data_IF_313993592110
#
_entry.id   IF_313993592110
#
_cell.length_a   1.000
_cell.length_b   1.000
_cell.length_c   1.000
_cell.angle_alpha   90.00
_cell.angle_beta   90.00
_cell.angle_gamma   90.00
#
_symmetry.space_group_name_H-M   'P 1'
#
loop_
_entity.id
_entity.type
_entity.pdbx_description
1 polymer ?
#
# COMPACT_ATOMS: atom_id res chain seq x y z
N UNK A 1 -13.12 -46.79 -31.57
CA UNK A 1 -13.46 -45.68 -31.62
C UNK A 1 -12.55 -45.13 -30.35
N UNK A 2 -11.31 -43.94 -30.38
CA UNK A 2 -11.16 -43.88 -29.13
C UNK A 2 -11.26 -42.33 -29.38
N UNK A 3 -12.78 -41.29 -28.44
CA UNK A 3 -12.38 -39.99 -27.70
C UNK A 3 -11.69 -39.49 -27.35
N UNK A 4 -10.63 -38.53 -27.83
CA UNK A 4 -9.97 -37.68 -27.40
C UNK A 4 -10.42 -36.71 -26.50
N UNK A 5 -9.88 -36.91 -25.14
CA UNK A 5 -9.91 -35.96 -24.21
C UNK A 5 -9.58 -34.52 -24.80
N UNK A 6 -10.20 -33.41 -24.79
CA UNK A 6 -9.85 -32.10 -25.42
C UNK A 6 -9.23 -31.22 -23.97
N UNK A 7 -7.89 -30.92 -23.81
CA UNK A 7 -7.03 -30.19 -22.88
C UNK A 7 -7.89 -28.85 -23.21
N UNK A 8 -8.53 -28.45 -21.78
CA UNK A 8 -9.13 -27.56 -22.14
C UNK A 8 -7.94 -26.48 -21.39
N UNK A 9 -6.55 -25.63 -21.88
CA UNK A 9 -5.91 -24.59 -21.68
C UNK A 9 -6.56 -23.59 -21.24
N UNK A 10 -6.69 -23.20 -19.84
CA UNK A 10 -7.62 -22.03 -19.51
C UNK A 10 -6.06 -20.92 -19.98
N UNK A 11 -6.17 -19.76 -20.52
CA UNK A 11 -5.78 -18.62 -21.13
C UNK A 11 -4.90 -18.39 -19.63
N UNK A 12 -3.18 -18.42 -19.70
CA UNK A 12 -2.63 -17.97 -18.82
C UNK A 12 -2.37 -16.40 -18.25
N UNK A 13 -2.97 -15.60 -18.92
CA UNK A 13 -2.75 -14.34 -18.95
C UNK A 13 -3.72 -13.52 -17.83
N UNK A 14 -4.39 -14.27 -17.49
CA UNK A 14 -5.95 -13.62 -16.57
C UNK A 14 -5.51 -13.29 -15.16
N UNK A 15 -4.62 -14.43 -14.97
CA UNK A 15 -3.72 -14.42 -13.62
C UNK A 15 -2.81 -13.44 -13.29
N UNK A 16 -2.34 -12.94 -14.25
CA UNK A 16 -0.74 -12.10 -13.71
C UNK A 16 -1.17 -10.53 -13.22
N UNK A 17 -1.82 -10.12 -13.69
CA UNK A 17 -2.33 -8.76 -13.37
C UNK A 17 -3.21 -8.48 -11.83
N UNK A 18 -4.52 -9.72 -11.34
CA UNK A 18 -4.75 -9.61 -10.56
C UNK A 18 -3.82 -9.75 -9.16
N UNK A 19 -3.05 -10.68 -9.54
CA UNK A 19 -2.02 -10.75 -8.47
C UNK A 19 -1.10 -9.45 -7.96
N UNK A 20 -0.55 -8.65 -9.18
CA UNK A 20 0.16 -7.40 -8.77
C UNK A 20 -0.80 -6.29 -8.32
N UNK A 21 -2.15 -6.26 -8.71
CA UNK A 21 -2.76 -5.28 -7.83
C UNK A 21 -3.04 -5.60 -6.41
N UNK A 22 -3.26 -6.99 -6.15
CA UNK A 22 -3.92 -7.24 -4.84
C UNK A 22 -2.15 -7.67 -4.38
N UNK A 23 -0.84 -7.82 -4.55
CA UNK A 23 0.47 -7.57 -4.19
C UNK A 23 0.40 -5.94 -3.87
N UNK A 24 0.39 -5.09 -4.64
CA UNK A 24 0.41 -3.51 -4.26
C UNK A 24 -0.49 -3.44 -3.57
N UNK A 25 -1.41 -3.38 -3.33
CA UNK A 25 -2.62 -3.43 -2.24
C UNK A 25 -2.44 -3.60 -0.95
N UNK A 26 -1.93 -5.08 -0.70
CA UNK A 26 -1.17 -5.63 0.42
C UNK A 26 0.05 -4.68 0.95
N UNK A 27 1.28 -4.74 0.11
CA UNK A 27 2.47 -3.20 -0.28
C UNK A 27 2.19 -2.10 0.63
N UNK A 28 0.73 -1.63 0.57
CA UNK A 28 0.50 -0.29 0.80
C UNK A 28 0.36 0.28 2.15
N UNK A 29 -0.27 -1.42 2.89
CA UNK A 29 -0.92 -1.59 4.27
C UNK A 29 0.70 -1.92 4.80
N UNK A 30 1.56 -2.51 4.24
CA UNK A 30 2.81 -2.60 5.40
C UNK A 30 3.44 -1.52 5.64
N UNK A 31 3.68 -0.35 4.76
CA UNK A 31 4.37 0.99 4.78
C UNK A 31 3.67 2.24 5.93
N UNK A 32 2.81 1.90 6.26
CA UNK A 32 2.34 3.07 7.50
C UNK A 32 2.82 2.13 8.72
N UNK A 33 3.61 2.03 9.14
CA UNK A 33 3.91 1.45 10.51
C UNK A 33 5.54 2.00 11.13
N UNK A 34 5.50 2.98 10.64
CA UNK A 34 6.73 4.21 11.41
C UNK A 34 6.34 5.41 11.83
N UNK A 35 5.52 5.31 12.97
CA UNK A 35 5.09 7.21 13.43
C UNK A 35 4.36 6.78 14.33
N UNK A 36 5.04 6.29 15.52
CA UNK A 36 4.42 6.44 16.71
C UNK A 36 4.74 6.11 18.07
N UNK A 37 5.45 6.55 18.94
CA UNK A 37 5.62 6.36 19.97
C UNK A 37 6.34 6.39 21.36
N UNK A 38 7.16 7.54 21.38
CA UNK A 38 7.98 7.90 22.53
C UNK A 38 6.98 8.04 23.78
N UNK A 39 6.93 6.98 24.33
CA UNK A 39 7.00 6.65 25.98
C UNK A 39 7.98 5.99 27.02
N UNK A 40 8.53 7.00 27.71
CA UNK A 40 9.70 6.58 28.68
C UNK A 40 9.01 5.93 29.57
N UNK A 41 9.14 4.53 29.96
CA UNK A 41 8.78 3.74 31.36
C UNK A 41 9.78 2.62 31.80
N UNK A 42 10.35 2.62 32.59
CA UNK A 42 11.06 1.99 33.26
C UNK A 42 10.49 0.71 33.51
N UNK A 43 11.44 -0.78 33.63
CA UNK A 43 11.26 -1.62 34.67
C UNK A 43 10.78 -3.16 34.10
N UNK A 44 11.72 -3.80 34.36
CA UNK A 44 11.71 -5.29 34.97
C UNK A 44 11.64 -6.70 33.53
N UNK A 45 12.17 -7.59 33.47
CA UNK A 45 11.88 -8.19 32.57
C UNK A 45 11.26 -9.56 33.17
N UNK A 46 10.17 -9.77 32.76
CA UNK A 46 9.06 -10.71 33.15
C UNK A 46 8.99 -11.08 31.36
N UNK A 47 9.40 -12.42 31.64
CA UNK A 47 9.13 -13.53 30.39
C UNK A 47 7.37 -13.53 30.19
N UNK A 48 7.54 -12.75 29.14
CA UNK A 48 6.00 -12.39 28.73
C UNK A 48 6.06 -13.06 27.32
N UNK A 49 5.06 -14.36 27.36
CA UNK A 49 4.71 -15.10 26.24
C UNK A 49 4.27 -14.03 25.22
N UNK A 50 4.79 -14.15 23.82
CA UNK A 50 4.15 -13.43 22.83
C UNK A 50 2.86 -13.72 22.23
N UNK A 51 2.13 -13.40 22.70
CA UNK A 51 0.67 -13.49 22.06
C UNK A 51 1.02 -13.00 20.98
N UNK A 52 0.01 -14.07 20.09
CA UNK A 52 0.10 -13.16 18.70
C UNK A 52 -1.56 -13.12 18.46
N UNK A 53 -1.23 -11.24 17.65
CA UNK A 53 -2.33 -11.07 17.37
C UNK A 53 -3.18 -9.63 18.18
N UNK A 54 -1.97 -8.65 18.68
CA UNK A 54 -2.71 -7.32 18.55
C UNK A 54 -1.65 -6.75 17.13
N UNK A 55 -2.98 -7.46 16.01
CA UNK A 55 -2.78 -6.30 14.89
C UNK A 55 -3.15 -5.01 14.95
N UNK A 56 -1.96 -3.76 15.35
CA UNK A 56 -2.18 -2.63 15.41
C UNK A 56 -3.31 -1.96 14.37
N UNK A 57 -4.02 -1.62 14.38
CA UNK A 57 -5.12 -0.78 13.55
C UNK A 57 -4.36 -0.15 12.46
N UNK A 58 -4.61 -0.61 11.81
CA UNK A 58 -4.01 0.32 10.14
C UNK A 58 -4.41 1.71 10.62
N UNK A 59 -3.39 2.64 11.05
CA UNK A 59 -3.93 3.89 10.96
C UNK A 59 -5.30 4.78 9.76
N UNK A 60 -6.06 5.41 9.89
CA UNK A 60 -6.73 6.53 8.99
C UNK A 60 -5.88 6.92 8.41
N UNK A 61 -6.15 6.72 7.01
CA UNK A 61 -5.63 8.10 6.19
C UNK A 61 -6.50 8.95 5.72
N UNK A 62 -5.99 10.52 6.66
CA UNK A 62 -6.74 11.84 6.15
C UNK A 62 -6.52 12.00 4.54
N UNK A 63 -8.04 11.94 4.46
CA UNK A 63 -7.92 12.11 2.86
C UNK A 63 -7.84 13.34 2.53
N UNK A 64 -7.25 13.51 1.50
CA UNK A 64 -6.87 14.71 0.60
C UNK A 64 -7.31 15.34 -1.08
N UNK A 65 -7.86 16.33 -1.44
CA UNK A 65 -7.53 16.28 -2.86
C UNK A 65 -6.38 16.62 -3.21
N UNK A 66 -5.43 15.71 -3.81
CA UNK A 66 -4.93 15.99 -4.94
C UNK A 66 -4.81 17.14 -5.62
N UNK A 67 -3.58 17.57 -6.07
CA UNK A 67 -3.23 18.55 -7.42
C UNK A 67 -2.01 18.30 -8.14
N UNK A 68 -1.69 18.59 -9.10
CA UNK A 68 -0.13 18.22 -9.99
C UNK A 68 0.72 18.90 -9.71
N UNK A 69 0.60 19.89 -8.45
CA UNK A 69 1.63 20.63 -8.23
C UNK A 69 2.24 19.45 -6.58
N UNK A 70 1.61 18.84 -5.66
CA UNK A 70 1.37 17.80 -4.31
C UNK A 70 2.35 16.56 -5.29
N UNK A 71 1.75 16.21 -6.70
CA UNK A 71 2.43 15.43 -7.47
C UNK A 71 4.02 15.16 -7.60
N UNK A 72 4.02 16.94 -8.52
CA UNK A 72 5.67 17.00 -9.01
C UNK A 72 6.31 17.20 -7.39
N UNK A 73 5.74 17.89 -6.72
CA UNK A 73 6.61 18.09 -5.25
C UNK A 73 6.93 16.59 -4.36
N UNK A 74 5.85 15.79 -4.23
CA UNK A 74 5.81 14.51 -4.62
C UNK A 74 7.47 13.79 -4.97
N UNK A 75 7.13 13.51 -6.13
CA UNK A 75 8.27 12.93 -7.06
C UNK A 75 9.72 13.88 -7.05
N UNK A 76 9.73 15.11 -6.73
CA UNK A 76 11.08 15.81 -6.57
C UNK A 76 11.38 14.99 -4.56
N UNK A 77 10.13 15.24 -3.87
CA UNK A 77 10.84 14.91 -2.50
C UNK A 77 11.46 13.23 -2.53
N UNK A 78 10.84 12.46 -3.47
CA UNK A 78 11.22 10.79 -3.46
C UNK A 78 12.93 10.93 -3.97
N UNK A 79 12.96 11.84 -5.06
CA UNK A 79 14.41 11.80 -5.13
C UNK A 79 15.23 12.70 -4.13
N UNK A 80 14.97 13.71 -3.14
CA UNK A 80 15.90 13.58 -2.32
C UNK A 80 15.91 12.49 -1.20
N UNK A 81 14.84 12.05 -0.81
CA UNK A 81 14.87 10.67 0.10
C UNK A 81 15.59 9.79 -0.35
N UNK A 82 16.03 9.43 -1.59
CA UNK A 82 17.02 8.53 -2.04
C UNK A 82 18.21 8.85 -1.90
N UNK A 83 19.18 10.37 -1.77
CA UNK A 83 19.79 10.76 -1.72
C UNK A 83 20.44 10.44 0.09
N UNK A 84 19.58 10.33 0.84
CA UNK A 84 19.60 10.00 1.69
C UNK A 84 19.27 8.61 2.72
N UNK A 85 18.87 7.44 2.08
CA UNK A 85 18.19 6.13 2.59
C UNK A 85 19.49 5.55 2.84
N UNK A 86 20.79 5.82 3.27
CA UNK A 86 21.84 5.42 3.96
C UNK A 86 21.82 5.53 5.34
N UNK A 87 21.36 7.21 5.40
CA UNK A 87 20.92 7.74 6.89
C UNK A 87 19.92 6.86 7.46
N UNK A 88 18.49 6.74 6.58
CA UNK A 88 17.39 6.28 7.22
C UNK A 88 17.40 4.44 7.71
N UNK A 89 18.27 4.30 6.74
CA UNK A 89 18.99 3.06 7.29
C UNK A 89 19.62 2.61 8.33
N UNK A 90 20.34 3.41 8.31
CA UNK A 90 21.18 3.71 9.80
C UNK A 90 20.41 3.83 10.95
N UNK A 91 19.46 4.59 11.00
CA UNK A 91 18.96 5.33 11.83
C UNK A 91 18.01 3.89 12.60
N UNK A 92 17.49 3.09 12.18
CA UNK A 92 16.32 2.42 12.06
C UNK A 92 15.09 2.87 12.75
N UNK A 93 14.76 2.23 13.48
CA UNK A 93 13.20 2.84 14.06
C UNK A 93 13.11 3.94 14.67
N UNK A 94 14.51 4.59 15.19
CA UNK A 94 14.79 5.78 15.81
C UNK A 94 15.39 7.42 14.97
N UNK A 95 14.21 8.27 14.43
CA UNK A 95 14.78 9.51 13.85
C UNK A 95 15.47 10.18 14.82
N UNK A 96 16.57 10.64 14.93
CA UNK A 96 16.80 11.62 16.10
C UNK A 96 16.42 13.36 15.58
N UNK A 97 16.61 14.59 16.30
CA UNK A 97 16.02 15.52 15.65
C UNK A 97 16.99 16.19 14.55
N UNK A 98 18.05 16.03 14.26
CA UNK A 98 18.79 16.45 13.17
C UNK A 98 18.19 15.49 11.78
N UNK A 99 18.16 14.31 12.16
CA UNK A 99 17.86 13.83 10.58
C UNK A 99 15.75 13.84 10.55
N UNK A 100 15.12 14.26 11.68
CA UNK A 100 13.63 15.02 11.60
C UNK A 100 13.99 16.03 10.73
N UNK A 101 14.71 17.10 11.26
CA UNK A 101 15.11 18.66 10.72
C UNK A 101 15.23 18.17 8.73
N UNK A 102 16.26 17.60 8.73
CA UNK A 102 16.81 17.31 7.23
C UNK A 102 15.07 16.57 6.91
N UNK A 103 14.63 15.59 6.83
CA UNK A 103 13.40 15.62 6.58
C UNK A 103 12.24 16.20 6.34
N UNK A 104 12.27 17.68 7.50
CA UNK A 104 11.52 18.74 7.45
C UNK A 104 12.16 19.24 5.97
N UNK A 105 13.58 19.79 6.31
CA UNK A 105 13.63 20.62 5.03
C UNK A 105 13.78 20.01 3.65
N UNK A 106 13.42 18.53 3.27
CA UNK A 106 13.33 18.22 2.36
C UNK A 106 12.12 17.89 1.83
N UNK A 107 11.13 17.93 2.40
CA UNK A 107 9.46 18.68 2.91
C UNK A 107 9.28 20.09 1.98
N UNK A 108 10.27 20.83 2.86
CA UNK A 108 10.01 22.41 2.25
C UNK A 108 10.00 22.74 1.34
N UNK A 109 11.17 21.59 0.79
CA UNK A 109 12.10 22.53 -0.87
C UNK A 109 11.09 22.05 -1.99
N UNK A 110 10.45 20.92 -1.84
CA UNK A 110 9.35 19.99 -2.52
C UNK A 110 8.26 20.58 -2.10
N UNK A 111 8.16 21.54 -1.42
CA UNK A 111 6.59 22.53 -1.60
C UNK A 111 5.62 21.80 -0.62
N UNK A 112 6.18 21.10 0.76
CA UNK A 112 5.03 20.81 1.68
C UNK A 112 5.68 21.87 2.86
N UNK A 113 4.77 21.46 3.75
CA UNK A 113 5.10 22.47 4.81
C UNK A 113 5.88 21.93 5.91
N UNK A 114 5.78 20.49 6.14
CA UNK A 114 7.16 19.61 6.78
C UNK A 114 7.08 18.34 5.96
N UNK A 115 7.93 17.21 6.59
CA UNK A 115 7.49 16.26 6.09
C UNK A 115 6.20 15.26 6.71
N UNK A 116 6.01 15.77 7.81
CA UNK A 116 4.46 15.18 7.77
C UNK A 116 3.36 15.83 6.78
N UNK A 117 3.07 16.63 5.93
CA UNK A 117 2.34 17.52 4.60
C UNK A 117 2.53 16.77 4.29
N UNK A 118 4.44 16.26 3.74
CA UNK A 118 4.34 15.03 2.52
C UNK A 118 4.49 13.49 2.85
N UNK A 119 4.46 12.84 4.06
CA UNK A 119 3.65 11.83 3.85
C UNK A 119 2.31 12.01 4.18
N UNK A 120 0.96 13.12 4.51
CA UNK A 120 -0.49 12.60 4.22
C UNK A 120 -0.18 13.00 2.69
N UNK A 121 0.25 13.56 1.96
CA UNK A 121 -0.01 13.65 0.39
C UNK A 121 0.51 12.20 -0.67
N UNK A 122 1.78 11.54 0.44
CA UNK A 122 2.22 10.45 -0.50
C UNK A 122 0.79 9.24 0.05
N UNK A 123 0.70 9.09 1.10
CA UNK A 123 -0.46 8.29 1.51
C UNK A 123 -1.58 8.38 0.76
N UNK A 124 -1.99 9.40 0.48
CA UNK A 124 -2.85 9.44 -0.69
C UNK A 124 -2.73 9.10 -2.19
N UNK A 125 -1.52 9.34 -2.46
CA UNK A 125 -1.03 9.36 -3.98
C UNK A 125 -0.86 7.38 -3.96
N UNK A 126 -0.45 6.75 -3.07
CA UNK A 126 -0.40 5.71 -2.96
C UNK A 126 -1.14 4.71 -2.64
N UNK A 127 -2.78 5.21 -1.74
CA UNK A 127 -4.07 5.03 -1.85
C UNK A 127 -4.76 5.11 -3.47
N UNK A 128 -4.55 6.00 -4.65
CA UNK A 128 -4.83 5.83 -6.15
C UNK A 128 -4.34 5.08 -6.36
N UNK A 129 -3.17 4.77 -6.67
CA UNK A 129 -1.74 4.26 -7.31
C UNK A 129 -2.31 2.31 -6.85
N UNK A 130 -2.35 2.36 -5.94
CA UNK A 130 -2.98 0.82 -5.29
C UNK A 130 -4.27 0.40 -6.72
N UNK A 131 -4.90 1.40 -7.01
CA UNK A 131 -6.00 0.69 -8.25
C UNK A 131 -5.78 1.07 -9.23
N UNK A 132 -4.59 1.38 -9.67
CA UNK A 132 -4.14 1.58 -10.96
C UNK A 132 -3.19 0.14 -11.81
N UNK A 133 -3.71 -0.19 -12.67
CA UNK A 133 -3.31 -1.29 -13.04
C UNK A 133 -1.65 -0.55 -13.94
N UNK A 134 -0.28 -0.92 -13.53
CA UNK A 134 0.81 -0.37 -14.45
C UNK A 134 1.11 -0.61 -15.58
N UNK A 135 0.15 -1.99 -16.46
CA UNK A 135 0.37 -2.30 -17.62
C UNK A 135 -0.82 -1.52 -18.57
N UNK A 136 -2.02 -1.35 -18.14
CA UNK A 136 -3.45 -0.80 -19.11
C UNK A 136 -2.82 0.94 -18.41
N UNK A 137 -2.78 1.22 -17.15
CA UNK A 137 -2.99 2.48 -16.41
C UNK A 137 -4.45 2.99 -16.08
N UNK A 138 -5.01 1.33 -16.51
CA UNK A 138 -6.55 1.54 -16.16
C UNK A 138 -6.86 1.51 -14.52
N UNK A 139 -7.92 2.20 -13.44
CA UNK A 139 -7.99 2.06 -12.85
C UNK A 139 -9.31 1.06 -12.21
N UNK A 140 -9.06 0.15 -11.42
CA UNK A 140 -10.28 -0.23 -11.00
C UNK A 140 -10.19 -0.47 -9.23
N UNK A 141 -11.78 0.05 -8.76
CA UNK A 141 -11.47 -0.05 -7.24
C UNK A 141 -10.95 -1.13 -6.42
N UNK A 142 -10.01 -0.52 -5.35
CA UNK A 142 -9.38 -2.20 -4.41
C UNK A 142 -10.39 -2.77 -3.92
N UNK A 143 -11.50 -2.25 -3.36
CA UNK A 143 -12.26 -2.72 -2.39
C UNK A 143 -13.08 -3.62 -2.69
N UNK A 144 -14.00 -2.91 -4.59
CA UNK A 144 -14.47 -3.90 -5.80
C UNK A 144 -13.94 -5.31 -5.82
N UNK A 145 -12.90 -5.31 -6.13
CA UNK A 145 -11.44 -5.81 -6.78
C UNK A 145 -11.79 -7.27 -5.53
N UNK A 146 -11.46 -6.82 -4.18
CA UNK A 146 -11.27 -7.83 -3.12
C UNK A 146 -12.65 -8.20 -3.00
N UNK A 147 -13.69 -7.74 -3.20
CA UNK A 147 -15.23 -7.87 -3.20
C UNK A 147 -15.36 -9.61 -3.99
N UNK A 148 -15.22 -8.89 -5.45
CA UNK A 148 -15.40 -10.09 -6.50
C UNK A 148 -14.57 -10.98 -6.23
N UNK A 149 -13.19 -11.33 -5.90
CA UNK A 149 -12.03 -12.32 -5.88
C UNK A 149 -12.89 -12.96 -4.44
N UNK A 150 -13.57 -12.65 -3.22
CA UNK A 150 -14.36 -13.48 -2.40
C UNK A 150 -15.48 -14.06 -2.70
N UNK A 151 -16.35 -13.20 -3.54
CA UNK A 151 -17.00 -14.20 -4.12
C UNK A 151 -16.24 -15.41 -5.01
N UNK A 152 -15.22 -15.24 -5.50
CA UNK A 152 -15.11 -16.32 -6.35
C UNK A 152 -14.04 -17.73 -5.93
N UNK A 153 -14.04 -16.97 -4.62
CA UNK A 153 -13.15 -18.13 -3.67
C UNK A 153 -14.31 -19.02 -3.00
N UNK A 154 -15.56 -17.90 -3.30
CA UNK A 154 -16.67 -18.97 -2.79
C UNK A 154 -16.84 -20.21 -3.34
N UNK A 155 -17.13 -19.57 -4.59
CA UNK A 155 -17.80 -20.51 -5.64
C UNK A 155 -16.55 -21.42 -6.57
N UNK A 156 -15.17 -21.29 -6.16
CA UNK A 156 -14.08 -22.29 -6.72
C UNK A 156 -14.72 -23.69 -5.73
N UNK A 157 -14.99 -24.68 -6.32
CA UNK A 157 -15.03 -26.01 -6.21
C UNK A 157 -13.91 -26.85 -6.31
N UNK A 158 -12.79 -26.64 -6.32
CA UNK A 158 -11.45 -27.10 -6.82
C UNK A 158 -10.73 -26.44 -5.55
N UNK A 159 -10.87 -25.33 -4.66
CA UNK A 159 -10.28 -25.35 -3.18
C UNK A 159 -10.82 -26.48 -2.23
N UNK A 160 -9.75 -27.30 -1.62
CA UNK A 160 -10.20 -27.51 -0.55
C UNK A 160 -11.23 -26.59 0.81
N UNK A 161 -11.62 -26.99 1.76
CA UNK A 161 -12.79 -26.39 2.89
C UNK A 161 -11.95 -25.62 3.39
N UNK A 162 -10.84 -26.38 3.76
CA UNK A 162 -9.45 -25.72 4.58
C UNK A 162 -8.90 -24.38 4.13
N UNK A 163 -8.16 -24.79 2.77
CA UNK A 163 -7.90 -23.33 1.81
C UNK A 163 -8.46 -22.09 1.66
N UNK A 164 -10.31 -22.85 1.19
CA UNK A 164 -10.99 -21.54 1.16
C UNK A 164 -11.21 -20.92 2.59
N UNK A 165 -11.18 -21.52 3.53
CA UNK A 165 -11.70 -20.53 4.91
C UNK A 165 -10.78 -19.82 5.02
N UNK A 166 -9.45 -19.92 4.78
CA UNK A 166 -7.79 -19.57 4.96
C UNK A 166 -8.39 -18.04 4.11
N UNK A 167 -8.19 -18.50 2.85
CA UNK A 167 -8.21 -17.57 1.77
C UNK A 167 -9.39 -16.33 2.25
N UNK A 168 -10.62 -16.73 2.50
CA UNK A 168 -11.50 -15.96 2.42
C UNK A 168 -11.62 -15.19 4.09
N UNK A 169 -10.43 -15.54 4.88
CA UNK A 169 -10.30 -14.69 6.23
C UNK A 169 -9.65 -13.83 6.09
N UNK A 170 -8.31 -14.36 5.09
CA UNK A 170 -7.40 -13.20 4.81
C UNK A 170 -8.08 -11.73 4.07
N UNK A 171 -8.82 -11.99 2.87
CA UNK A 171 -9.55 -11.19 2.38
C UNK A 171 -10.45 -10.54 2.60
N UNK A 172 -11.17 -10.87 4.13
CA UNK A 172 -12.16 -10.19 4.93
C UNK A 172 -11.30 -9.68 5.17
N UNK A 173 -10.24 -9.84 6.23
CA UNK A 173 -9.56 -8.80 6.99
C UNK A 173 -9.05 -7.58 6.43
N UNK A 174 -8.44 -8.11 5.21
CA UNK A 174 -7.90 -7.35 4.37
C UNK A 174 -8.80 -6.08 3.73
N UNK A 175 -10.15 -6.66 3.85
CA UNK A 175 -11.11 -5.79 3.13
C UNK A 175 -11.61 -4.75 4.39
N UNK A 176 -11.61 -5.10 5.60
CA UNK A 176 -12.08 -4.24 7.06
C UNK A 176 -10.66 -3.17 7.07
N UNK A 177 -9.99 -3.42 6.83
CA UNK A 177 -8.72 -2.56 6.85
C UNK A 177 -8.76 -1.36 5.99
N UNK A 178 -9.25 -1.99 4.04
CA UNK A 178 -8.86 -0.46 3.47
C UNK A 178 -10.67 0.70 3.78
N UNK A 179 -9.84 1.58 3.15
CA UNK A 179 -10.63 2.66 3.31
C UNK A 179 -11.11 3.22 1.76
N UNK A 180 -12.35 3.31 1.62
CA UNK A 180 -13.10 3.58 0.39
C UNK A 180 -12.45 4.88 -0.25
N UNK A 181 -11.85 5.08 -1.26
CA UNK A 181 -11.52 6.71 -1.67
C UNK A 181 -13.30 7.90 -1.66
N UNK A 182 -12.51 8.61 -1.11
CA UNK A 182 -13.06 9.83 -0.26
C UNK A 182 -13.20 10.88 -1.77
N UNK A 183 -12.03 10.95 -2.82
CA UNK A 183 -11.85 11.99 -3.73
C UNK A 183 -11.65 11.07 -4.66
N UNK A 184 -12.41 11.04 -5.40
CA UNK A 184 -12.57 10.22 -6.97
C UNK A 184 -11.90 10.85 -7.97
N UNK A 185 -11.70 12.23 -7.83
CA UNK A 185 -10.99 13.33 -8.76
C UNK A 185 -9.35 13.16 -8.66
N UNK A 186 -8.78 12.65 -7.51
CA UNK A 186 -7.03 12.23 -7.62
C UNK A 186 -7.38 11.16 -8.34
N UNK A 187 -7.95 10.23 -8.84
CA UNK A 187 -7.44 9.21 -9.99
C UNK A 187 -7.31 9.83 -11.02
N UNK A 188 -7.85 10.83 -11.64
CA UNK A 188 -7.30 11.60 -13.41
C UNK A 188 -5.83 12.14 -12.86
N UNK A 189 -5.60 13.14 -11.77
CA UNK A 189 -4.62 13.49 -11.08
C UNK A 189 -3.24 12.70 -11.15
N UNK A 190 -3.47 11.25 -10.31
CA UNK A 190 -2.21 10.73 -10.33
C UNK A 190 -2.14 9.38 -11.44
N UNK A 191 -3.24 9.06 -12.23
CA UNK A 191 -3.27 8.37 -13.66
C UNK A 191 -1.85 9.41 -14.52
N UNK A 192 -2.66 10.68 -14.52
CA UNK A 192 -1.43 11.74 -15.51
C UNK A 192 -0.05 11.24 -15.01
N UNK A 193 0.37 10.95 -13.43
CA UNK A 193 1.45 11.19 -13.43
C UNK A 193 2.15 9.52 -13.12
N UNK A 194 1.29 8.61 -13.58
CA UNK A 194 1.75 6.92 -12.54
C UNK A 194 2.51 6.55 -13.05
N UNK A 195 3.30 6.82 -14.26
CA UNK A 195 4.63 6.29 -14.72
C UNK A 195 5.73 7.13 -13.97
N UNK A 196 5.57 7.97 -13.34
CA UNK A 196 6.89 8.87 -13.37
C UNK A 196 6.94 8.67 -11.58
N UNK A 197 5.50 8.28 -11.30
CA UNK A 197 5.29 7.55 -9.84
C UNK A 197 6.03 6.67 -10.42
N UNK A 198 5.87 5.98 -10.79
CA UNK A 198 6.04 4.03 -10.89
C UNK A 198 7.99 3.62 -10.89
N UNK A 199 8.59 4.88 -11.93
CA UNK A 199 9.56 5.18 -11.68
C UNK A 199 10.29 5.85 -10.42
N UNK A 200 9.70 6.88 -9.90
CA UNK A 200 10.41 7.08 -8.59
C UNK A 200 10.64 6.69 -7.45
N UNK A 201 9.52 4.91 -7.29
CA UNK A 201 9.43 3.89 -5.99
C UNK A 201 10.15 2.69 -6.46
N UNK A 202 11.37 3.02 -7.58
CA UNK A 202 11.67 1.61 -8.46
C UNK A 202 13.42 2.17 -7.34
#
# INVERSE_FOLDING_TARGET
MMIRAGEFTAPASYSSARHTILRRALLVLLVAVAAAGVALGLMEPALAQQQPGAQAATPEINQVRLNDKQVAGFLGAQKDLVAITAKLEAAGDTIDDKLQKELDDIGKKNGFKDFADFEEIRANIMMVLAGIDPDTGEYSDPIELIKKDIEAIKADKALSEADRKVQLEEMTDALKEMQPLKFKENIDVVKKHAKAIDEALK
#
